data_IF_138131899451
#
_entry.id   IF_138131899451
#
_cell.length_a   1.000
_cell.length_b   1.000
_cell.length_c   1.000
_cell.angle_alpha   90.00
_cell.angle_beta   90.00
_cell.angle_gamma   90.00
#
_symmetry.space_group_name_H-M   'P 1'
#
loop_
_entity.id
_entity.type
_entity.pdbx_description
1 polymer ?
#
# COMPACT_ATOMS: atom_id res chain seq x y z
N UNK A 1 -25.79 -12.39 17.48
CA UNK A 1 -24.96 -10.21 17.22
C UNK A 1 -23.49 -10.57 16.29
N UNK A 2 -23.39 -10.83 15.06
CA UNK A 2 -22.65 -10.55 14.09
C UNK A 2 -22.23 -9.13 13.64
N UNK A 3 -21.14 -8.68 14.54
CA UNK A 3 -20.83 -7.47 14.10
C UNK A 3 -20.32 -7.19 12.72
N UNK A 4 -21.17 -6.60 11.51
CA UNK A 4 -20.49 -6.07 10.21
C UNK A 4 -19.92 -5.35 10.15
N UNK A 5 -18.81 -5.18 10.48
CA UNK A 5 -17.59 -3.89 10.19
C UNK A 5 -17.73 -3.44 8.33
N UNK A 6 -18.59 -2.72 8.17
CA UNK A 6 -18.38 -1.73 7.10
C UNK A 6 -17.19 -0.69 7.23
N UNK A 7 -16.07 -1.12 6.58
CA UNK A 7 -15.06 -0.32 6.55
C UNK A 7 -15.57 0.39 5.05
N UNK A 8 -16.26 1.67 5.33
CA UNK A 8 -16.45 2.54 4.04
C UNK A 8 -15.56 4.02 4.38
N UNK A 9 -14.60 3.51 3.52
CA UNK A 9 -13.39 4.28 3.18
C UNK A 9 -13.41 4.99 1.87
N UNK A 10 -14.01 6.63 1.80
CA UNK A 10 -14.02 7.32 0.65
C UNK A 10 -12.45 7.78 0.21
N UNK A 11 -12.10 7.29 -0.57
CA UNK A 11 -11.12 8.01 -1.29
C UNK A 11 -10.69 8.32 -2.47
N UNK A 12 -10.78 9.92 -1.94
CA UNK A 12 -10.94 11.12 -2.88
C UNK A 12 -9.64 10.56 -4.23
N UNK A 13 -10.00 10.23 -5.45
CA UNK A 13 -8.95 10.06 -6.45
C UNK A 13 -8.57 11.86 -6.82
N UNK A 14 -7.85 11.85 -5.92
CA UNK A 14 -6.64 13.36 -6.38
C UNK A 14 -5.78 13.02 -7.29
N UNK A 15 -6.47 13.36 -8.85
CA UNK A 15 -5.94 13.84 -10.35
C UNK A 15 -4.53 14.32 -9.87
N UNK A 16 -3.66 13.94 -9.36
CA UNK A 16 -2.26 14.87 -9.22
C UNK A 16 -1.84 15.41 -10.46
N UNK A 17 -2.37 16.14 -11.41
CA UNK A 17 -1.97 17.36 -12.42
C UNK A 17 -0.31 17.21 -12.91
N UNK A 18 -0.34 16.28 -14.11
CA UNK A 18 1.29 16.27 -14.16
C UNK A 18 1.91 17.22 -15.25
N UNK A 19 2.57 17.79 -14.42
CA UNK A 19 3.39 19.60 -15.17
C UNK A 19 4.31 18.18 -15.82
N UNK A 20 4.45 18.36 -17.24
CA UNK A 20 5.48 18.62 -18.16
C UNK A 20 6.87 18.70 -17.33
N UNK A 21 7.81 17.75 -17.87
CA UNK A 21 9.30 18.08 -17.44
C UNK A 21 9.92 19.34 -17.84
N UNK A 22 10.58 19.99 -17.01
CA UNK A 22 10.54 21.33 -17.06
C UNK A 22 12.61 20.83 -17.22
N UNK A 23 13.66 21.22 -18.28
CA UNK A 23 14.46 21.64 -18.26
C UNK A 23 15.39 22.55 -17.12
N UNK A 24 16.70 22.07 -16.86
CA UNK A 24 17.50 22.68 -16.12
C UNK A 24 18.12 23.86 -17.05
N UNK A 25 17.50 25.31 -16.65
CA UNK A 25 18.17 26.42 -17.74
C UNK A 25 18.56 27.19 -16.58
N UNK A 26 19.97 27.15 -17.44
CA UNK A 26 20.82 28.44 -17.20
C UNK A 26 21.17 29.71 -17.61
N UNK A 27 21.47 31.03 -17.01
CA UNK A 27 20.99 32.29 -18.11
C UNK A 27 22.34 33.31 -17.20
N UNK A 28 23.17 33.73 -17.99
CA UNK A 28 24.09 35.06 -17.63
C UNK A 28 23.24 35.86 -17.36
N UNK A 29 23.86 36.49 -16.09
CA UNK A 29 23.10 37.92 -16.23
C UNK A 29 23.83 38.75 -15.07
N UNK A 30 23.33 40.02 -14.54
CA UNK A 30 23.71 41.04 -13.44
C UNK A 30 22.64 41.40 -13.04
N UNK A 31 23.19 40.83 -11.46
CA UNK A 31 21.96 41.40 -10.12
C UNK A 31 22.72 42.21 -9.29
N UNK A 32 22.43 43.22 -8.99
CA UNK A 32 22.95 43.99 -8.08
C UNK A 32 22.54 43.83 -6.38
N UNK A 33 23.78 43.82 -5.74
CA UNK A 33 23.78 43.41 -4.38
C UNK A 33 23.95 44.66 -3.62
N UNK A 34 23.23 45.41 -3.00
CA UNK A 34 23.70 47.27 -2.61
C UNK A 34 23.96 47.97 -3.56
N UNK A 35 25.02 48.06 -3.54
CA UNK A 35 25.06 49.11 -4.18
C UNK A 35 26.28 48.65 -5.80
N UNK A 36 26.53 46.94 -5.80
CA UNK A 36 27.46 46.66 -6.65
C UNK A 36 26.65 45.65 -7.64
N UNK A 37 27.21 45.64 -8.70
CA UNK A 37 26.31 45.17 -9.86
C UNK A 37 27.21 43.64 -9.84
N UNK A 38 26.59 42.52 -9.08
CA UNK A 38 27.72 41.13 -9.44
C UNK A 38 27.14 40.30 -10.83
N UNK A 39 28.11 40.27 -11.91
CA UNK A 39 27.69 39.51 -12.96
C UNK A 39 27.59 37.52 -12.58
N UNK A 40 26.50 37.29 -12.84
CA UNK A 40 26.53 35.95 -12.39
C UNK A 40 25.74 34.76 -13.38
N UNK A 41 25.25 33.92 -12.35
CA UNK A 41 24.48 32.79 -13.33
C UNK A 41 23.12 32.76 -12.81
N UNK A 42 21.71 32.44 -12.90
CA UNK A 42 20.62 32.19 -12.49
C UNK A 42 20.79 30.33 -13.42
N UNK A 43 19.75 29.97 -12.61
CA UNK A 43 19.60 28.47 -12.49
C UNK A 43 18.27 27.89 -12.34
N UNK A 44 17.47 28.05 -12.96
CA UNK A 44 15.75 27.21 -13.13
C UNK A 44 15.72 25.59 -12.43
N UNK A 45 15.47 26.08 -10.95
CA UNK A 45 15.29 24.39 -10.41
C UNK A 45 13.82 23.82 -10.53
N UNK A 46 13.67 22.98 -11.06
CA UNK A 46 11.98 23.30 -11.04
C UNK A 46 11.49 22.15 -9.66
N UNK A 47 10.30 22.28 -9.00
CA UNK A 47 9.40 21.66 -8.35
C UNK A 47 10.03 21.55 -6.80
N UNK A 48 11.11 22.11 -6.99
CA UNK A 48 11.55 21.90 -5.20
C UNK A 48 11.02 23.83 -5.08
N UNK A 49 10.75 23.29 -3.55
CA UNK A 49 10.41 24.29 -2.50
C UNK A 49 11.06 25.57 -2.20
N UNK A 50 11.13 26.80 -2.22
CA UNK A 50 12.49 27.84 -1.99
C UNK A 50 13.00 27.57 -0.52
N UNK A 51 12.36 27.19 0.06
CA UNK A 51 12.78 27.39 1.32
C UNK A 51 13.80 25.58 1.56
N UNK A 52 13.61 24.79 1.29
CA UNK A 52 14.74 23.92 0.94
C UNK A 52 15.91 24.36 -0.18
N UNK A 53 15.64 25.22 -1.35
CA UNK A 53 17.00 25.53 -1.91
C UNK A 53 17.33 26.09 -0.75
N UNK A 54 17.00 27.43 -0.32
CA UNK A 54 17.69 28.36 0.54
C UNK A 54 18.13 27.76 1.83
N UNK A 55 17.93 26.39 2.23
CA UNK A 55 18.14 25.93 3.55
C UNK A 55 19.80 25.20 3.08
N UNK A 56 19.72 24.47 1.37
CA UNK A 56 20.75 23.68 0.69
C UNK A 56 21.46 24.26 0.46
N UNK A 57 21.11 25.61 -0.12
CA UNK A 57 22.51 26.27 -0.63
C UNK A 57 23.15 27.31 0.49
N UNK A 58 22.56 27.68 0.97
CA UNK A 58 23.75 28.20 2.42
C UNK A 58 24.27 26.91 3.02
N UNK A 59 24.13 25.66 3.11
CA UNK A 59 24.83 24.60 3.39
C UNK A 59 26.10 24.26 2.45
N UNK A 60 25.59 24.55 1.51
CA UNK A 60 26.40 23.90 0.40
C UNK A 60 27.66 24.84 0.51
N UNK A 61 27.35 26.48 0.19
CA UNK A 61 28.74 27.51 0.07
C UNK A 61 29.31 27.43 1.70
N UNK A 62 28.60 27.13 2.82
CA UNK A 62 28.88 27.24 3.82
C UNK A 62 29.71 25.74 4.14
N UNK A 63 30.38 25.15 3.39
CA UNK A 63 30.80 23.45 3.37
C UNK A 63 32.29 23.96 3.03
N UNK A 64 33.08 23.23 4.02
CA UNK A 64 34.16 23.82 4.20
C UNK A 64 34.90 24.77 4.68
N UNK A 65 34.26 25.83 4.99
CA UNK A 65 34.44 27.08 5.45
C UNK A 65 34.14 27.20 6.47
N UNK A 66 34.68 28.17 7.98
CA UNK A 66 34.16 28.85 8.95
C UNK A 66 33.07 30.17 8.66
N UNK A 67 33.49 30.72 7.54
CA UNK A 67 32.31 31.97 7.57
C UNK A 67 30.95 31.53 7.83
N UNK A 68 30.19 32.05 7.48
CA UNK A 68 28.27 32.06 7.74
C UNK A 68 27.95 33.01 6.61
N UNK A 69 27.03 32.27 6.10
CA UNK A 69 26.30 33.21 4.91
C UNK A 69 25.81 34.31 6.25
N UNK A 70 25.19 35.57 5.29
CA UNK A 70 24.63 36.38 5.70
C UNK A 70 23.14 36.50 5.01
N UNK A 71 21.76 36.11 5.42
CA UNK A 71 20.74 36.57 4.72
C UNK A 71 20.14 37.18 4.79
N UNK A 72 19.31 38.40 4.14
CA UNK A 72 19.22 39.55 4.11
C UNK A 72 17.65 39.57 3.18
N UNK A 73 16.66 39.24 3.06
CA UNK A 73 15.79 38.88 2.38
C UNK A 73 15.58 37.47 1.66
N UNK A 74 15.63 37.94 0.29
CA UNK A 74 15.56 36.79 -0.76
C UNK A 74 17.59 36.54 -1.00
N UNK A 75 18.66 37.39 -0.83
CA UNK A 75 19.63 37.92 -1.12
C UNK A 75 20.67 36.80 0.44
N UNK A 76 21.30 36.36 -0.12
CA UNK A 76 22.62 35.34 0.55
C UNK A 76 24.16 35.80 0.26
N UNK A 77 24.73 35.94 0.80
CA UNK A 77 25.93 36.74 0.72
C UNK A 77 26.66 35.54 1.97
N UNK A 78 27.99 35.24 1.21
CA UNK A 78 28.97 35.14 2.10
C UNK A 78 30.47 35.16 1.79
N UNK A 79 31.28 35.60 2.87
CA UNK A 79 32.75 36.26 2.72
C UNK A 79 33.68 34.95 3.09
N UNK A 80 34.37 34.73 2.30
CA UNK A 80 35.47 33.60 2.21
C UNK A 80 35.47 32.50 2.20
N UNK A 81 34.17 31.85 1.31
CA UNK A 81 34.08 30.46 1.24
C UNK A 81 35.00 29.65 0.30
N UNK A 82 35.29 28.40 0.66
CA UNK A 82 35.86 27.79 0.14
C UNK A 82 35.34 26.71 -1.05
N UNK A 83 35.51 26.77 -2.13
CA UNK A 83 35.08 26.45 -3.50
C UNK A 83 35.92 25.67 -4.32
N UNK A 84 36.91 24.75 -3.84
CA UNK A 84 38.37 24.38 -4.33
C UNK A 84 37.84 23.48 -5.44
N UNK A 85 36.49 23.09 -5.63
CA UNK A 85 36.66 22.86 -7.43
C UNK A 85 36.54 24.12 -8.67
N UNK A 86 36.00 25.57 -7.96
CA UNK A 86 36.39 26.64 -8.99
C UNK A 86 37.64 26.97 -8.70
N UNK A 87 37.94 27.86 -7.56
CA UNK A 87 39.85 28.24 -6.94
C UNK A 87 39.74 27.73 -5.85
N UNK A 88 41.72 27.72 -5.75
CA UNK A 88 42.18 27.53 -4.56
C UNK A 88 41.33 28.25 -3.64
N UNK A 89 41.79 29.48 -3.50
CA UNK A 89 41.74 30.95 -3.29
C UNK A 89 40.20 31.24 -2.16
N UNK A 90 40.21 31.22 -1.40
CA UNK A 90 39.09 31.84 -0.46
C UNK A 90 38.29 33.17 -1.86
N UNK A 91 36.66 33.28 -1.61
CA UNK A 91 36.01 33.59 -2.64
C UNK A 91 34.90 34.18 -1.77
N UNK A 92 34.19 35.29 -2.28
CA UNK A 92 33.21 35.49 -1.78
C UNK A 92 32.15 35.27 -2.56
N UNK A 93 30.73 35.00 -2.10
CA UNK A 93 29.70 34.42 -3.03
C UNK A 93 28.08 35.29 -2.61
N UNK A 94 28.15 35.78 -3.77
CA UNK A 94 26.88 36.32 -3.88
C UNK A 94 25.37 35.45 -4.54
N UNK A 95 24.17 35.61 -4.14
CA UNK A 95 23.61 34.76 -4.63
C UNK A 95 21.70 35.43 -4.11
N UNK A 96 20.80 35.10 -5.01
CA UNK A 96 19.78 35.47 -5.03
C UNK A 96 19.02 34.19 -5.10
N UNK A 97 17.74 34.06 -4.13
CA UNK A 97 16.72 33.17 -4.72
C UNK A 97 15.53 33.64 -4.35
N UNK A 98 14.95 33.00 -6.09
CA UNK A 98 13.30 33.84 -6.32
C UNK A 98 12.38 32.53 -6.60
N UNK A 99 11.17 32.09 -6.29
CA UNK A 99 10.09 31.64 -6.27
C UNK A 99 9.55 32.01 -7.60
N UNK A 100 8.96 31.13 -8.50
CA UNK A 100 8.13 31.91 -9.49
C UNK A 100 7.59 30.48 -9.88
N UNK A 101 6.12 30.71 -10.07
CA UNK A 101 5.29 29.82 -10.49
C UNK A 101 5.51 28.29 -9.67
N UNK A 102 6.23 27.09 -10.31
CA UNK A 102 6.38 26.14 -10.32
C UNK A 102 8.26 25.67 -10.50
N UNK A 103 8.75 26.92 -10.26
CA UNK A 103 10.39 26.54 -10.14
C UNK A 103 10.96 28.06 -9.52
N UNK A 104 12.23 27.24 -8.79
CA UNK A 104 12.96 28.40 -8.12
C UNK A 104 14.32 28.39 -8.82
N UNK A 105 14.31 30.23 -8.75
CA UNK A 105 15.52 30.58 -9.65
C UNK A 105 16.48 30.68 -8.82
N UNK A 106 17.83 30.47 -8.76
CA UNK A 106 18.95 30.80 -7.74
C UNK A 106 19.94 31.48 -8.81
N UNK A 107 19.92 32.53 -8.17
CA UNK A 107 21.99 33.71 -8.29
C UNK A 107 22.49 33.15 -8.20
N UNK A 108 23.71 32.98 -8.34
CA UNK A 108 24.91 33.16 -7.86
C UNK A 108 26.18 34.11 -8.91
N UNK A 109 26.39 34.75 -8.16
CA UNK A 109 28.25 35.58 -8.48
C UNK A 109 29.38 35.12 -7.38
N UNK A 110 30.40 35.36 -7.89
CA UNK A 110 31.68 34.86 -7.61
C UNK A 110 32.65 36.10 -7.90
N UNK A 111 32.92 36.31 -6.47
CA UNK A 111 34.07 37.58 -6.42
C UNK A 111 35.34 36.85 -5.79
N UNK A 112 36.21 36.67 -6.94
CA UNK A 112 37.42 36.74 -6.81
C UNK A 112 38.66 37.32 -6.11
N UNK A 113 38.72 38.93 -5.89
CA UNK A 113 39.23 39.44 -5.04
C UNK A 113 38.08 41.02 -4.94
N UNK A 114 38.57 42.00 -4.04
CA UNK A 114 37.70 43.17 -3.51
C UNK A 114 37.24 43.64 -5.00
N UNK A 115 35.70 43.80 -5.50
CA UNK A 115 35.43 44.04 -6.95
C UNK A 115 36.00 43.44 -7.72
N UNK A 116 35.93 42.63 -7.93
CA UNK A 116 36.92 41.53 -9.32
C UNK A 116 35.93 40.10 -9.22
N UNK A 117 34.67 40.17 -10.11
CA UNK A 117 33.99 39.67 -10.43
C UNK A 117 34.25 38.04 -11.48
N UNK A 118 34.22 37.44 -11.64
CA UNK A 118 34.17 36.40 -12.19
C UNK A 118 33.79 37.15 -13.89
N UNK A 119 34.24 36.57 -15.36
CA UNK A 119 34.15 37.15 -16.67
C UNK A 119 33.22 35.94 -17.06
N UNK A 120 32.32 36.34 -18.23
CA UNK A 120 31.52 35.55 -19.04
C UNK A 120 32.78 34.36 -19.72
N UNK A 121 32.36 33.68 -19.69
CA UNK A 121 33.65 32.65 -20.64
C UNK A 121 34.87 32.57 -19.48
N UNK A 122 34.90 33.05 -18.71
CA UNK A 122 36.43 32.86 -17.59
C UNK A 122 35.99 31.21 -17.72
N UNK A 123 37.45 30.75 -17.17
CA UNK A 123 37.31 29.62 -16.54
C UNK A 123 36.28 29.63 -15.00
N UNK A 124 36.99 30.46 -14.05
CA UNK A 124 36.07 30.21 -13.15
C UNK A 124 34.62 30.74 -12.96
N UNK A 125 34.16 31.24 -13.82
CA UNK A 125 32.40 31.25 -14.48
C UNK A 125 32.32 30.09 -15.10
N UNK A 126 32.98 29.26 -15.61
CA UNK A 126 32.28 27.77 -16.43
C UNK A 126 32.39 26.82 -15.27
N UNK A 127 33.66 26.83 -14.46
CA UNK A 127 33.31 26.43 -13.28
C UNK A 127 32.48 26.99 -12.10
N UNK A 128 32.00 28.05 -12.44
CA UNK A 128 30.56 28.35 -11.13
C UNK A 128 29.31 27.52 -11.98
N UNK A 129 29.32 27.64 -13.22
CA UNK A 129 27.86 27.40 -14.22
C UNK A 129 27.56 25.94 -14.02
N UNK A 130 29.05 25.25 -13.75
CA UNK A 130 29.11 23.30 -13.42
C UNK A 130 28.75 23.39 -12.12
N UNK A 131 29.29 23.58 -11.13
CA UNK A 131 28.88 23.83 -9.92
C UNK A 131 27.14 24.02 -9.74
N UNK A 132 26.89 25.57 -9.72
CA UNK A 132 25.85 25.38 -9.80
C UNK A 132 24.30 24.77 -10.79
N UNK A 133 24.58 24.06 -12.07
CA UNK A 133 24.08 23.33 -12.15
C UNK A 133 23.81 21.51 -11.56
N UNK A 134 25.39 21.07 -10.62
CA UNK A 134 25.15 19.89 -10.25
C UNK A 134 24.42 20.59 -9.34
N UNK A 135 24.68 21.25 -8.36
CA UNK A 135 23.52 21.58 -6.89
C UNK A 135 21.86 21.76 -7.32
N UNK A 136 21.63 22.21 -8.37
CA UNK A 136 20.21 22.31 -9.03
C UNK A 136 19.66 20.95 -9.69
N UNK A 137 20.40 19.85 -9.83
CA UNK A 137 20.28 18.49 -10.65
C UNK A 137 19.89 17.95 -9.24
N UNK A 138 21.32 18.12 -8.51
CA UNK A 138 20.97 17.28 -6.89
C UNK A 138 19.80 17.71 -6.20
N UNK A 139 19.36 18.82 -6.16
CA UNK A 139 17.53 19.25 -5.30
C UNK A 139 16.76 18.64 -6.07
N UNK A 140 16.84 18.65 -8.07
CA UNK A 140 15.44 18.26 -8.69
C UNK A 140 15.63 16.63 -8.47
N UNK A 141 16.89 16.26 -8.26
CA UNK A 141 16.94 14.53 -8.17
C UNK A 141 16.12 14.01 -6.74
N UNK A 142 16.44 15.00 -5.70
CA UNK A 142 15.67 14.74 -4.41
C UNK A 142 14.28 14.85 -4.82
N UNK A 143 13.96 15.63 -5.21
CA UNK A 143 12.34 15.54 -5.64
C UNK A 143 11.96 14.70 -6.35
N UNK A 144 12.77 14.03 -7.67
CA UNK A 144 11.83 13.21 -7.91
C UNK A 144 12.04 11.90 -6.90
N UNK A 145 13.36 11.59 -6.50
CA UNK A 145 13.59 10.65 -5.07
C UNK A 145 11.96 9.93 -4.51
N UNK A 146 11.87 11.93 -3.66
CA UNK A 146 10.69 11.55 -3.02
C UNK A 146 9.63 11.52 -3.35
N UNK A 147 9.22 12.02 -4.34
CA UNK A 147 7.88 11.35 -5.13
C UNK A 147 7.68 10.34 -6.34
N UNK A 148 8.96 9.51 -6.62
CA UNK A 148 8.88 8.01 -6.61
C UNK A 148 8.75 7.23 -5.51
N UNK A 149 9.46 7.22 -4.52
CA UNK A 149 9.47 6.44 -3.24
C UNK A 149 7.87 6.57 -2.68
N UNK A 150 6.89 7.74 -2.51
CA UNK A 150 5.84 7.85 -2.36
C UNK A 150 4.95 6.92 -3.23
N UNK A 151 5.16 7.17 -4.65
CA UNK A 151 4.11 6.34 -5.37
C UNK A 151 4.86 4.57 -5.29
N UNK A 152 5.88 4.20 -4.99
CA UNK A 152 6.39 2.95 -4.83
C UNK A 152 5.39 2.40 -3.20
N UNK A 153 5.69 3.43 -2.55
CA UNK A 153 4.95 2.93 -0.79
C UNK A 153 3.51 2.42 -1.41
N UNK A 154 2.84 3.47 -2.09
CA UNK A 154 1.33 3.51 -2.33
C UNK A 154 1.18 1.90 -3.35
N UNK A 155 2.40 1.52 -4.10
CA UNK A 155 1.88 0.26 -4.66
C UNK A 155 2.25 -0.75 -3.55
N UNK A 156 2.73 -0.66 -2.80
CA UNK A 156 3.34 -1.92 -1.83
C UNK A 156 2.24 -1.81 -0.89
N UNK A 157 1.81 -0.92 -0.42
CA UNK A 157 0.15 -1.01 -0.05
C UNK A 157 -0.89 -1.84 -0.44
N UNK A 158 -1.38 -1.17 -1.58
CA UNK A 158 -2.17 -2.23 -2.39
C UNK A 158 -1.65 -3.47 -2.49
N UNK A 159 -0.60 -3.93 -2.94
CA UNK A 159 -0.12 -5.20 -2.90
C UNK A 159 -0.25 -5.87 -1.77
N UNK A 160 -0.30 -5.01 -0.49
CA UNK A 160 -0.76 -6.33 0.52
C UNK A 160 -1.72 -5.98 1.32
N UNK A 161 -2.57 -5.44 0.70
CA UNK A 161 -4.48 -5.34 0.62
C UNK A 161 -4.75 -6.28 -0.27
N UNK A 162 -4.00 -6.77 -1.45
CA UNK A 162 -4.55 -7.80 -2.19
C UNK A 162 -4.33 -8.88 -1.69
N UNK A 163 -3.00 -9.41 -1.10
CA UNK A 163 -2.22 -10.75 -0.24
C UNK A 163 -2.96 -10.53 1.24
N UNK A 164 -3.75 -9.74 1.47
CA UNK A 164 -4.56 -9.80 2.71
C UNK A 164 -5.82 -10.45 1.90
N UNK A 165 -6.07 -10.31 1.35
CA UNK A 165 -7.86 -10.65 0.53
C UNK A 165 -7.42 -12.30 0.05
N UNK A 166 -6.78 -12.48 -0.29
CA UNK A 166 -6.18 -13.99 -0.75
C UNK A 166 -6.06 -14.91 0.52
N UNK A 167 -5.73 -14.71 1.55
CA UNK A 167 -5.57 -15.47 2.28
C UNK A 167 -6.87 -15.25 2.86
N UNK A 168 -7.48 -14.40 2.83
CA UNK A 168 -8.98 -14.45 3.28
C UNK A 168 -9.68 -15.53 2.89
N UNK A 169 -10.07 -15.44 1.09
CA UNK A 169 -10.02 -16.57 0.37
C UNK A 169 -9.57 -17.53 0.96
N UNK A 170 -8.90 -18.13 0.78
CA UNK A 170 -8.23 -19.27 1.33
C UNK A 170 -8.54 -20.11 2.67
N UNK A 171 -8.55 -19.05 3.45
CA UNK A 171 -9.44 -19.24 4.82
C UNK A 171 -11.15 -19.62 4.72
N UNK A 172 -11.73 -19.33 3.88
CA UNK A 172 -13.18 -19.32 3.58
C UNK A 172 -12.89 -21.02 2.56
N UNK A 173 -12.34 -20.81 2.15
CA UNK A 173 -12.15 -22.42 1.16
C UNK A 173 -11.77 -23.77 1.98
N UNK A 174 -10.90 -23.22 3.26
CA UNK A 174 -10.36 -24.21 3.88
C UNK A 174 -12.05 -24.66 4.84
N UNK A 175 -12.87 -23.41 5.24
CA UNK A 175 -13.78 -23.63 6.05
C UNK A 175 -14.88 -24.41 5.10
N UNK A 176 -15.17 -24.43 4.03
CA UNK A 176 -15.88 -24.84 2.94
C UNK A 176 -15.44 -26.90 2.96
N UNK A 177 -13.97 -26.70 2.66
CA UNK A 177 -13.45 -28.24 3.00
C UNK A 177 -13.86 -28.94 4.14
N UNK A 178 -13.67 -28.52 5.36
CA UNK A 178 -13.99 -28.81 6.77
C UNK A 178 -15.71 -29.12 7.06
N UNK A 179 -16.47 -28.08 6.23
CA UNK A 179 -18.16 -28.72 6.32
C UNK A 179 -18.43 -29.14 5.18
N UNK A 180 -17.74 -29.73 4.17
CA UNK A 180 -17.84 -30.62 2.89
C UNK A 180 -17.39 -32.21 4.21
N UNK A 181 -16.35 -32.04 4.58
CA UNK A 181 -15.90 -33.72 5.67
C UNK A 181 -17.04 -33.66 6.72
N UNK A 182 -17.44 -32.72 7.41
CA UNK A 182 -18.82 -32.95 8.04
C UNK A 182 -19.97 -33.62 7.74
N UNK A 183 -20.59 -33.09 6.27
CA UNK A 183 -21.51 -33.32 5.71
C UNK A 183 -21.56 -34.91 4.99
N UNK A 184 -19.82 -35.38 4.70
CA UNK A 184 -19.77 -36.81 4.58
C UNK A 184 -20.25 -37.24 5.38
N UNK A 185 -19.58 -37.48 7.24
CA UNK A 185 -19.53 -37.94 8.40
C UNK A 185 -20.79 -38.32 8.48
N UNK A 186 -21.24 -37.29 8.54
CA UNK A 186 -22.90 -37.05 9.08
C UNK A 186 -23.87 -37.73 7.96
N UNK A 187 -23.53 -37.74 6.80
CA UNK A 187 -24.39 -39.02 5.60
C UNK A 187 -24.31 -40.79 6.24
N UNK A 188 -23.13 -40.45 6.31
CA UNK A 188 -22.41 -42.28 6.64
C UNK A 188 -23.20 -42.47 8.00
N UNK A 189 -22.98 -41.47 9.29
CA UNK A 189 -24.09 -41.68 10.12
C UNK A 189 -25.49 -42.04 9.91
N UNK A 190 -26.16 -41.06 9.53
CA UNK A 190 -27.73 -41.08 8.68
C UNK A 190 -27.72 -42.63 8.19
N UNK A 191 -26.96 -42.92 6.56
CA UNK A 191 -27.26 -44.46 6.37
C UNK A 191 -27.15 -44.93 7.60
N UNK A 192 -26.03 -45.46 8.18
CA UNK A 192 -25.86 -46.44 9.24
C UNK A 192 -27.21 -46.44 10.47
N UNK A 193 -27.55 -45.17 10.92
CA UNK A 193 -28.96 -45.38 11.59
C UNK A 193 -30.08 -45.39 11.26
N UNK A 194 -30.32 -45.23 9.81
CA UNK A 194 -31.56 -46.07 8.63
C UNK A 194 -31.51 -47.22 8.67
N UNK A 195 -30.29 -47.78 8.19
CA UNK A 195 -30.08 -49.18 8.16
C UNK A 195 -30.72 -49.53 9.39
N UNK A 196 -29.94 -49.62 11.22
CA UNK A 196 -30.65 -49.90 12.17
C UNK A 196 -31.86 -49.63 12.37
N UNK A 197 -32.29 -48.27 11.91
CA UNK A 197 -34.02 -48.56 12.20
C UNK A 197 -34.73 -49.56 11.75
N UNK A 198 -34.67 -49.40 10.47
CA UNK A 198 -35.32 -50.29 9.49
C UNK A 198 -35.75 -52.06 10.26
N UNK A 199 -33.94 -52.43 10.61
CA UNK A 199 -33.83 -53.99 11.53
C UNK A 199 -35.17 -53.93 12.82
N UNK A 200 -34.88 -52.63 13.87
CA UNK A 200 -35.51 -52.73 14.95
C UNK A 200 -37.54 -52.05 14.32
N UNK A 201 -37.82 -51.27 13.46
CA UNK A 201 -39.15 -51.13 12.85
C UNK A 201 -39.63 -52.66 12.70
N UNK A 202 -39.05 -53.69 11.91
CA UNK A 202 -39.11 -55.07 11.78
C UNK A 202 -39.33 -55.66 12.86
N UNK A 203 -38.46 -55.60 13.70
CA UNK A 203 -38.47 -56.48 14.96
C UNK A 203 -39.78 -55.90 15.77
N UNK A 204 -40.13 -54.98 15.63
CA UNK A 204 -40.92 -54.47 16.60
C UNK A 204 -42.17 -54.72 16.30
N UNK A 205 -42.74 -55.09 14.79
CA UNK A 205 -43.45 -55.42 14.09
C UNK A 205 -44.22 -56.85 14.02
N UNK A 206 -42.77 -57.50 14.28
CA UNK A 206 -43.17 -58.58 14.47
C UNK A 206 -43.34 -59.51 16.43
N UNK A 207 -42.61 -58.49 16.80
CA UNK A 207 -43.03 -58.88 18.49
C UNK A 207 -44.24 -58.01 18.76
N UNK A 208 -44.83 -56.81 17.98
CA UNK A 208 -46.23 -56.26 18.29
C UNK A 208 -47.42 -57.51 17.95
N UNK A 209 -47.11 -57.94 16.38
CA UNK A 209 -47.95 -59.19 16.21
C UNK A 209 -47.88 -60.16 17.18
N UNK A 210 -47.06 -60.78 17.84
CA UNK A 210 -46.60 -62.05 18.99
C UNK A 210 -47.58 -61.84 19.84
N UNK A 211 -47.14 -60.43 20.26
CA UNK A 211 -48.00 -59.90 21.78
C UNK A 211 -49.44 -59.61 21.46
N UNK A 212 -50.03 -59.41 21.02
CA UNK A 212 -51.30 -59.49 20.16
C UNK A 212 -52.05 -60.95 20.34
N UNK A 213 -51.47 -62.34 20.00
CA UNK A 213 -52.02 -63.50 20.22
C UNK A 213 -51.41 -63.97 21.13
N UNK A 214 -50.83 -63.45 22.02
CA UNK A 214 -50.56 -64.31 23.75
C UNK A 214 -51.43 -63.92 24.64
N UNK A 215 -52.06 -65.18 25.60
CA UNK A 215 -53.24 -65.20 26.65
C UNK A 215 -51.86 -64.40 27.68
N UNK A 216 -53.12 -63.44 28.62
CA UNK A 216 -52.61 -63.47 29.90
C UNK A 216 -51.72 -64.21 30.85
N UNK A 217 -51.02 -63.63 30.81
CA UNK A 217 -49.30 -64.16 31.80
C UNK A 217 -47.97 -63.25 31.97
N UNK A 218 -47.20 -64.13 32.51
CA UNK A 218 -45.95 -63.18 32.60
C UNK A 218 -44.79 -63.40 31.45
N UNK A 219 -45.36 -64.61 30.47
CA UNK A 219 -44.86 -64.13 28.82
C UNK A 219 -45.26 -63.07 27.88
N UNK A 220 -46.05 -63.16 28.37
CA UNK A 220 -47.33 -61.44 27.63
C UNK A 220 -46.41 -60.19 28.14
N UNK A 221 -45.97 -59.95 29.55
CA UNK A 221 -45.65 -59.08 30.25
C UNK A 221 -44.20 -59.07 29.74
N UNK A 222 -43.39 -59.93 29.57
CA UNK A 222 -42.22 -60.10 29.30
C UNK A 222 -41.77 -59.19 28.04
N UNK A 223 -42.34 -59.70 26.41
CA UNK A 223 -42.70 -59.29 24.98
C UNK A 223 -43.35 -58.10 25.01
N UNK A 224 -44.14 -57.87 26.07
CA UNK A 224 -44.37 -56.28 26.14
C UNK A 224 -43.44 -55.51 27.04
N UNK A 225 -42.47 -55.50 27.90
CA UNK A 225 -41.22 -55.37 28.53
C UNK A 225 -40.40 -54.87 26.70
N UNK A 226 -40.10 -55.65 25.88
CA UNK A 226 -39.80 -55.71 24.65
C UNK A 226 -39.75 -55.09 23.82
N UNK A 227 -41.10 -54.94 23.72
CA UNK A 227 -41.68 -53.79 23.07
C UNK A 227 -41.16 -52.60 22.99
N UNK A 228 -41.69 -52.45 24.68
CA UNK A 228 -41.46 -50.88 25.06
C UNK A 228 -40.16 -50.50 24.98
N UNK A 229 -38.71 -51.50 25.17
CA UNK A 229 -37.37 -50.59 25.10
C UNK A 229 -37.26 -50.94 23.69
N UNK A 230 -38.13 -51.40 22.48
CA UNK A 230 -37.81 -51.26 20.69
C UNK A 230 -38.57 -49.68 20.31
N UNK A 231 -39.51 -49.40 21.35
CA UNK A 231 -39.82 -48.39 20.91
C UNK A 231 -39.12 -46.74 21.16
N UNK A 232 -38.48 -47.38 22.36
CA UNK A 232 -37.50 -46.36 22.82
C UNK A 232 -36.41 -46.68 22.05
N UNK A 233 -35.74 -47.39 21.65
CA UNK A 233 -34.68 -47.42 20.84
C UNK A 233 -35.31 -46.70 19.62
N UNK A 234 -35.72 -46.98 18.68
CA UNK A 234 -36.58 -46.31 17.64
C UNK A 234 -36.54 -44.96 17.65
N UNK A 235 -37.32 -44.20 19.18
CA UNK A 235 -37.06 -42.90 19.15
C UNK A 235 -36.01 -42.58 19.36
N UNK A 236 -34.81 -43.14 19.74
CA UNK A 236 -33.65 -42.66 20.16
C UNK A 236 -32.92 -42.56 18.29
N UNK A 237 -33.00 -42.97 18.09
CA UNK A 237 -32.80 -43.88 16.50
C UNK A 237 -32.92 -42.62 15.33
N UNK A 238 -34.40 -42.53 15.72
CA UNK A 238 -34.99 -40.78 15.15
C UNK A 238 -34.38 -39.27 15.56
N UNK A 239 -33.83 -39.67 16.29
CA UNK A 239 -33.60 -38.37 17.47
C UNK A 239 -32.04 -38.06 16.24
N UNK A 240 -31.17 -39.07 16.86
CA UNK A 240 -30.02 -39.49 15.89
C UNK A 240 -30.15 -39.07 14.59
N UNK A 241 -30.96 -39.24 13.80
CA UNK A 241 -30.94 -38.85 12.56
C UNK A 241 -31.21 -37.28 12.32
N UNK A 242 -32.39 -37.05 13.24
CA UNK A 242 -32.61 -36.08 12.89
C UNK A 242 -31.85 -34.73 13.71
N UNK A 243 -31.07 -35.10 14.59
CA UNK A 243 -29.55 -34.23 15.02
C UNK A 243 -28.50 -34.41 13.95
N UNK A 244 -28.25 -35.52 13.12
CA UNK A 244 -27.10 -35.57 12.29
C UNK A 244 -27.02 -34.88 11.11
N UNK A 245 -29.29 -34.77 10.70
CA UNK A 245 -29.76 -33.70 9.25
C UNK A 245 -29.57 -32.16 10.23
N UNK A 246 -29.61 -31.74 10.94
CA UNK A 246 -30.01 -30.51 11.56
C UNK A 246 -28.23 -30.17 11.36
N UNK A 247 -26.87 -31.23 11.70
CA UNK A 247 -25.46 -30.99 11.42
C UNK A 247 -24.98 -30.18 9.95
N UNK A 248 -26.30 -31.00 8.96
CA UNK A 248 -25.85 -31.30 7.80
C UNK A 248 -25.85 -29.35 6.75
N UNK A 249 -27.67 -29.39 7.37
CA UNK A 249 -27.44 -28.37 7.03
C UNK A 249 -27.15 -27.20 7.29
N UNK A 250 -26.86 -27.23 8.75
CA UNK A 250 -25.84 -25.78 9.59
C UNK A 250 -24.63 -25.93 8.30
N UNK A 251 -23.60 -27.22 8.07
CA UNK A 251 -22.80 -26.95 7.29
C UNK A 251 -22.92 -26.85 5.54
N UNK A 252 -24.38 -26.80 5.54
CA UNK A 252 -24.53 -26.51 3.35
C UNK A 252 -24.74 -25.29 4.07
N UNK A 253 -25.68 -24.54 4.65
CA UNK A 253 -25.62 -22.61 5.15
C UNK A 253 -24.16 -22.52 5.30
N UNK A 254 -23.81 -23.01 6.16
CA UNK A 254 -22.23 -22.19 6.45
C UNK A 254 -21.34 -22.10 4.72
N UNK A 255 -21.51 -22.99 4.07
CA UNK A 255 -20.65 -23.49 2.67
C UNK A 255 -21.75 -22.22 1.60
N UNK A 256 -22.61 -22.17 1.94
CA UNK A 256 -23.58 -21.26 0.75
C UNK A 256 -22.61 -19.65 1.66
N UNK A 257 -22.61 -19.65 2.25
CA UNK A 257 -22.44 -18.24 3.12
C UNK A 257 -20.61 -17.85 2.10
N UNK A 258 -20.13 -18.91 3.20
CA UNK A 258 -18.96 -18.86 2.47
C UNK A 258 -18.63 -18.55 0.92
N UNK A 259 -19.36 -19.55 0.03
CA UNK A 259 -19.30 -19.16 -1.29
C UNK A 259 -19.49 -17.42 -1.62
N UNK A 260 -20.53 -17.14 -1.17
CA UNK A 260 -21.08 -15.62 -1.41
C UNK A 260 -20.08 -14.73 -0.78
N UNK A 261 -19.00 -15.17 0.32
CA UNK A 261 -18.32 -14.16 0.35
C UNK A 261 -16.85 -14.11 -0.42
N UNK A 262 -16.72 -15.49 -0.82
CA UNK A 262 -15.36 -15.89 -1.87
C UNK A 262 -15.81 -14.54 -3.42
N UNK A 263 -17.46 -15.10 -3.35
CA UNK A 263 -17.56 -14.39 -4.96
C UNK A 263 -17.10 -12.65 -4.42
N UNK A 264 -17.94 -12.28 -3.30
CA UNK A 264 -17.41 -10.61 -2.93
C UNK A 264 -15.77 -10.31 -3.03
N UNK A 265 -15.02 -11.30 -2.46
CA UNK A 265 -13.67 -11.25 -2.59
C UNK A 265 -12.84 -11.17 -3.55
N UNK A 266 -13.19 -11.72 -4.37
CA UNK A 266 -12.53 -12.18 -5.89
C UNK A 266 -13.13 -10.96 -6.64
N UNK A 267 -13.79 -10.41 -6.39
CA UNK A 267 -14.72 -8.97 -7.06
C UNK A 267 -13.57 -7.98 -6.74
N UNK A 268 -13.76 -7.71 -5.37
CA UNK A 268 -12.35 -7.12 -4.62
C UNK A 268 -10.77 -7.34 -5.24
N UNK A 269 -10.57 -8.33 -5.22
CA UNK A 269 -9.20 -8.63 -5.38
C UNK A 269 -9.04 -7.91 -7.14
N UNK A 270 -10.00 -8.16 -7.59
CA UNK A 270 -10.29 -7.62 -9.25
C UNK A 270 -10.26 -6.16 -9.28
N UNK A 271 -10.87 -5.57 -8.90
CA UNK A 271 -10.53 -4.02 -7.87
C UNK A 271 -9.09 -3.60 -7.87
N UNK A 272 -8.89 -4.15 -6.93
CA UNK A 272 -6.80 -4.44 -6.64
C UNK A 272 -6.54 -4.30 -7.73
N UNK A 273 -6.35 -5.44 -8.30
CA UNK A 273 -5.36 -5.50 -9.33
C UNK A 273 -5.62 -4.37 -10.66
N UNK A 274 -6.48 -3.81 -11.23
CA UNK A 274 -6.68 -2.76 -11.70
C UNK A 274 -6.04 -1.53 -11.08
N UNK A 275 -6.29 -1.22 -9.90
CA UNK A 275 -5.20 -0.23 -9.03
C UNK A 275 -4.13 -0.08 -9.28
N UNK A 276 -3.72 -1.53 -8.60
CA UNK A 276 -2.26 -1.97 -8.87
C UNK A 276 -1.69 -1.67 -10.14
N UNK A 277 -2.24 -2.02 -11.26
CA UNK A 277 -1.80 -1.66 -12.73
C UNK A 277 -1.67 0.03 -12.83
N UNK A 278 -2.44 0.41 -12.51
CA UNK A 278 -2.55 1.86 -12.50
C UNK A 278 -1.59 2.21 -12.01
N UNK A 279 -0.85 2.33 -10.41
CA UNK A 279 -0.18 2.54 -9.77
C UNK A 279 1.00 1.96 -10.16
N UNK A 280 1.04 0.96 -10.75
CA UNK A 280 2.43 0.43 -11.54
C UNK A 280 3.09 1.63 -12.48
N UNK A 281 1.99 1.99 -13.33
CA UNK A 281 2.28 2.74 -14.31
C UNK A 281 2.71 4.19 -14.03
N UNK A 282 2.41 5.06 -12.80
CA UNK A 282 2.41 5.87 -12.06
C UNK A 282 3.88 5.75 -11.63
N UNK A 283 4.45 5.07 -10.93
CA UNK A 283 5.74 4.53 -10.58
C UNK A 283 6.63 4.65 -11.58
N UNK A 284 6.06 3.54 -12.29
CA UNK A 284 7.26 4.11 -14.05
C UNK A 284 7.29 5.24 -14.67
N UNK A 285 6.48 5.94 -14.54
CA UNK A 285 6.10 7.62 -15.10
C UNK A 285 7.12 8.46 -14.05
N UNK A 286 7.20 8.18 -12.51
CA UNK A 286 8.53 8.95 -11.59
C UNK A 286 9.99 8.27 -11.71
N UNK A 287 9.94 6.72 -12.24
CA UNK A 287 11.24 6.70 -13.18
C UNK A 287 11.56 7.28 -13.88
N UNK A 288 11.12 6.83 -15.09
CA UNK A 288 11.11 7.39 -16.05
C UNK A 288 11.71 9.22 -15.75
N UNK A 289 11.07 9.65 -14.72
CA UNK A 289 11.51 11.26 -14.61
C UNK A 289 12.68 11.33 -14.05
N UNK A 290 13.25 10.70 -13.19
CA UNK A 290 14.44 10.60 -12.04
C UNK A 290 15.36 10.06 -12.95
N UNK A 291 15.07 9.24 -13.86
CA UNK A 291 16.23 8.69 -15.22
C UNK A 291 16.87 9.94 -15.67
N UNK A 292 15.95 10.60 -16.42
CA UNK A 292 15.91 11.64 -17.36
C UNK A 292 16.82 12.72 -16.70
N UNK A 293 16.29 13.18 -15.45
CA UNK A 293 16.64 14.41 -14.45
C UNK A 293 18.72 14.09 -14.58
N UNK A 294 18.94 12.46 -14.28
CA UNK A 294 20.04 12.23 -13.76
C UNK A 294 20.49 12.29 -14.98
N UNK A 295 20.80 12.15 -16.62
CA UNK A 295 20.79 12.34 -17.71
C UNK A 295 21.54 13.74 -18.43
N UNK A 296 21.19 14.78 -17.22
CA UNK A 296 21.36 16.40 -17.86
C UNK A 296 22.73 16.52 -17.08
#
# INVERSE_FOLDING_TARGET
MRTRVFLSFLFTLSMVAVYAQKPLKTTDDSVKFGNTLCPGIWIDIPEVNIETIRSSWVKTIEKGTKSKAILTGNEITIFGALLKDITEAPVNIFSAINGQDSVVRLFAALELKRDEFTVINSREHEQLKGFIKQFAKDQYIKVAEDQLSTQESKLKDLEKELSTMRKVKEKLEKEIQTANTTISEENYKISSVKKELAVTESSLDTKSTELSTMEEGEAKKAVQSEVKDMQKQKKEQLKAISNSENKTMKSKTLIQDNNNEITKNLKAQDDLNEKISIQETEVRKYADKLKTIESY
#
